data_IF_443531754311
#
_entry.id   IF_443531754311
#
_cell.length_a   1.000
_cell.length_b   1.000
_cell.length_c   1.000
_cell.angle_alpha   90.00
_cell.angle_beta   90.00
_cell.angle_gamma   90.00
#
_symmetry.space_group_name_H-M   'P 1'
#
loop_
_entity.id
_entity.type
_entity.pdbx_description
1 polymer ?
#
# COMPACT_ATOMS: atom_id res chain seq x y z
N UNK A 1 -5.02 -3.69 31.65
CA UNK A 1 -4.91 -4.09 32.70
C UNK A 1 -3.45 -3.51 33.23
N UNK A 2 -3.55 -2.65 34.18
CA UNK A 2 -2.01 -1.99 34.62
C UNK A 2 -1.13 -2.28 35.46
N UNK A 3 -1.70 -3.21 36.30
CA UNK A 3 -1.31 -4.34 37.41
C UNK A 3 0.08 -5.11 36.91
N UNK A 4 1.16 -4.48 37.62
CA UNK A 4 2.40 -4.58 37.18
C UNK A 4 2.68 -6.71 37.53
N UNK A 5 1.75 -6.97 37.86
CA UNK A 5 1.52 -8.50 38.49
C UNK A 5 0.82 -9.71 37.10
N UNK A 6 0.34 -8.19 35.95
CA UNK A 6 -0.26 -9.31 35.05
C UNK A 6 1.22 -9.35 33.58
N UNK A 7 2.62 -8.80 34.28
CA UNK A 7 3.12 -9.14 33.35
C UNK A 7 4.58 -9.73 33.57
N UNK A 8 3.80 -10.89 34.11
CA UNK A 8 5.07 -11.63 34.64
C UNK A 8 4.69 -12.64 33.38
N UNK A 9 5.80 -13.45 32.99
CA UNK A 9 6.30 -14.02 31.50
C UNK A 9 5.60 -15.44 31.91
N UNK A 10 4.43 -15.02 31.17
CA UNK A 10 3.62 -16.34 31.13
C UNK A 10 3.91 -17.61 30.61
N UNK A 11 5.23 -17.78 29.93
CA UNK A 11 5.77 -18.87 29.46
C UNK A 11 7.08 -19.69 30.48
N UNK A 12 7.42 -19.41 31.75
CA UNK A 12 7.93 -20.21 31.94
C UNK A 12 7.39 -20.48 33.51
N UNK A 13 7.19 -21.21 33.73
CA UNK A 13 6.91 -21.96 34.76
C UNK A 13 6.84 -21.57 36.62
N UNK A 14 6.74 -21.21 37.18
CA UNK A 14 7.10 -20.38 38.65
C UNK A 14 8.31 -21.22 39.28
N UNK A 15 8.29 -22.51 39.06
CA UNK A 15 8.79 -23.88 39.36
C UNK A 15 10.17 -23.48 38.77
N UNK A 16 10.46 -23.07 37.50
CA UNK A 16 11.48 -22.88 36.54
C UNK A 16 12.63 -21.79 37.47
N UNK A 17 11.91 -20.86 37.64
CA UNK A 17 12.73 -19.97 38.63
C UNK A 17 13.39 -20.30 39.75
N UNK A 18 12.32 -21.05 40.97
CA UNK A 18 12.75 -21.60 42.30
C UNK A 18 14.07 -22.56 41.85
N UNK A 19 13.73 -23.28 41.27
CA UNK A 19 14.81 -24.16 40.86
C UNK A 19 16.13 -23.46 40.70
N UNK A 20 16.56 -22.38 39.60
CA UNK A 20 17.46 -22.02 39.67
C UNK A 20 18.01 -21.44 40.27
N UNK A 21 17.15 -20.97 41.58
CA UNK A 21 17.05 -19.71 42.66
C UNK A 21 17.42 -18.55 42.01
N UNK A 22 17.05 -17.98 40.58
CA UNK A 22 16.84 -17.04 40.23
C UNK A 22 15.66 -16.47 40.32
N UNK A 23 15.79 -15.34 41.33
CA UNK A 23 14.52 -14.13 41.42
C UNK A 23 14.77 -13.42 40.13
N UNK A 24 13.70 -13.24 39.32
CA UNK A 24 13.70 -12.43 38.09
C UNK A 24 13.00 -11.45 38.86
N UNK A 25 13.02 -10.38 39.70
CA UNK A 25 11.82 -9.83 39.85
C UNK A 25 11.65 -9.19 38.44
N UNK A 26 10.42 -9.40 37.77
CA UNK A 26 9.90 -8.05 36.76
C UNK A 26 10.23 -6.67 37.01
N UNK A 27 11.24 -6.70 36.64
CA UNK A 27 12.27 -5.31 36.34
C UNK A 27 11.08 -4.29 35.47
N UNK A 28 9.88 -4.35 35.11
CA UNK A 28 9.34 -3.56 34.61
C UNK A 28 9.36 -2.22 34.75
N UNK A 29 9.67 -1.69 36.40
CA UNK A 29 9.61 -0.43 36.81
C UNK A 29 10.71 0.22 36.29
N UNK A 30 12.20 -0.68 35.52
CA UNK A 30 13.30 -0.40 34.55
C UNK A 30 13.22 -0.57 33.65
N UNK A 31 12.72 -1.08 32.70
CA UNK A 31 12.93 -1.58 31.45
C UNK A 31 11.19 -0.75 31.35
N UNK A 32 10.16 -0.88 30.69
CA UNK A 32 9.07 -0.19 30.65
C UNK A 32 9.57 1.34 29.98
N UNK A 33 9.76 2.34 30.96
CA UNK A 33 10.26 3.44 30.68
C UNK A 33 11.04 3.78 29.37
N UNK A 34 12.40 2.22 29.28
CA UNK A 34 13.23 2.88 28.40
C UNK A 34 12.53 1.80 26.79
N UNK A 35 11.48 1.24 26.92
CA UNK A 35 11.47 0.33 25.92
C UNK A 35 10.62 1.32 24.73
N UNK A 36 11.24 1.12 23.76
CA UNK A 36 10.46 1.85 22.26
C UNK A 36 9.15 1.29 21.98
N UNK A 37 7.99 2.22 22.54
CA UNK A 37 6.59 1.99 22.39
C UNK A 37 5.75 2.51 21.47
N UNK A 38 4.75 2.35 21.12
CA UNK A 38 3.44 2.87 20.55
C UNK A 38 2.75 3.60 21.60
N UNK A 39 2.80 2.87 22.60
CA UNK A 39 1.58 2.76 24.01
C UNK A 39 1.66 4.35 24.50
N UNK A 40 0.96 4.86 24.44
CA UNK A 40 0.65 6.73 25.20
C UNK A 40 0.64 6.41 26.30
N UNK A 41 -0.44 5.56 26.85
CA UNK A 41 -0.75 4.96 28.42
C UNK A 41 0.32 4.30 29.24
N UNK A 42 1.22 3.87 28.19
CA UNK A 42 2.70 3.45 28.86
C UNK A 42 3.98 4.59 29.38
N UNK A 43 3.79 5.70 28.15
CA UNK A 43 4.65 7.10 28.95
C UNK A 43 3.73 7.74 29.62
N UNK A 44 2.57 7.92 29.88
CA UNK A 44 1.88 8.69 31.37
C UNK A 44 1.91 8.25 31.89
N UNK A 45 2.16 6.47 32.48
CA UNK A 45 2.36 6.22 33.67
C UNK A 45 3.72 6.34 34.21
N UNK A 46 4.78 6.36 33.66
CA UNK A 46 6.13 6.77 33.84
C UNK A 46 6.44 7.77 33.85
N UNK A 47 5.77 9.42 33.57
CA UNK A 47 5.98 10.51 33.29
C UNK A 47 6.64 10.77 32.40
N UNK A 48 6.88 10.10 31.26
CA UNK A 48 7.42 10.38 30.01
C UNK A 48 6.82 11.39 29.12
N UNK A 49 7.38 12.63 28.87
CA UNK A 49 6.98 13.25 27.78
C UNK A 49 7.87 13.40 26.36
N UNK A 50 7.10 12.18 25.88
CA UNK A 50 7.84 12.02 24.54
C UNK A 50 6.44 11.59 23.22
N UNK A 51 7.53 10.48 21.91
CA UNK A 51 6.97 10.10 21.28
C UNK A 51 7.57 8.87 20.68
N UNK A 52 6.56 8.48 20.18
CA UNK A 52 7.38 7.02 19.76
C UNK A 52 8.30 7.13 18.36
N UNK A 53 8.32 8.24 17.83
CA UNK A 53 9.33 9.03 16.86
C UNK A 53 9.95 9.09 17.14
N UNK A 54 10.73 10.00 18.44
CA UNK A 54 11.51 10.28 19.03
C UNK A 54 12.26 9.25 19.79
N UNK A 55 11.36 8.08 20.39
CA UNK A 55 12.33 6.89 21.12
C UNK A 55 13.24 6.30 20.41
N UNK A 56 12.27 5.89 18.79
CA UNK A 56 12.88 5.56 17.65
C UNK A 56 13.94 6.62 16.91
N UNK A 57 14.67 7.63 16.81
CA UNK A 57 15.32 8.43 16.16
C UNK A 57 16.58 7.81 17.13
N UNK A 58 16.10 8.46 18.64
CA UNK A 58 17.03 7.75 19.91
C UNK A 58 18.12 6.62 19.94
N UNK A 59 17.17 5.43 19.35
CA UNK A 59 17.32 4.15 19.56
C UNK A 59 18.17 4.28 18.07
N UNK A 60 18.02 4.80 17.43
CA UNK A 60 19.08 4.44 16.09
C UNK A 60 20.12 5.64 15.98
N UNK A 61 20.16 6.41 16.66
CA UNK A 61 21.20 7.68 16.76
C UNK A 61 21.98 6.75 17.26
N UNK A 62 21.60 5.92 18.45
CA UNK A 62 22.50 4.89 19.59
C UNK A 62 23.25 4.31 19.08
N UNK A 63 22.59 3.22 17.63
CA UNK A 63 23.10 1.97 16.72
C UNK A 63 24.14 2.84 16.15
N UNK A 64 23.46 4.09 15.43
CA UNK A 64 24.73 4.06 14.70
C UNK A 64 25.93 4.74 14.66
N UNK A 65 26.08 4.87 16.18
CA UNK A 65 27.86 4.95 16.59
C UNK A 65 28.49 3.90 16.41
N UNK A 66 27.91 2.81 16.00
CA UNK A 66 28.86 1.40 15.46
C UNK A 66 28.32 1.49 14.47
N UNK A 67 27.59 1.86 13.55
CA UNK A 67 27.76 1.85 12.02
C UNK A 67 28.93 1.84 11.43
N UNK A 68 30.01 1.55 10.90
CA UNK A 68 30.87 2.00 9.53
C UNK A 68 30.10 2.71 8.78
N UNK A 69 31.20 3.74 7.97
CA UNK A 69 30.52 4.81 7.33
C UNK A 69 30.04 3.96 5.64
N UNK A 70 30.80 2.77 5.42
CA UNK A 70 29.94 2.25 4.37
C UNK A 70 28.97 1.00 5.21
N UNK A 71 28.64 0.75 6.42
CA UNK A 71 27.95 -0.29 6.66
C UNK A 71 26.40 -0.28 6.34
N UNK A 72 25.94 -1.01 5.94
CA UNK A 72 23.88 -1.05 6.62
C UNK A 72 23.67 -1.61 7.48
N UNK A 73 22.61 -0.35 7.91
CA UNK A 73 21.43 -0.83 8.93
C UNK A 73 20.42 -1.44 8.25
N UNK A 74 20.32 -3.05 8.74
CA UNK A 74 18.92 -3.83 7.99
C UNK A 74 18.27 -3.79 9.47
N UNK A 75 17.06 -3.57 8.75
CA UNK A 75 15.71 -3.37 9.86
C UNK A 75 14.92 -4.02 9.30
N UNK A 76 13.83 -5.01 10.34
CA UNK A 76 12.65 -5.58 10.11
C UNK A 76 12.29 -4.92 11.02
N UNK A 77 10.82 -4.54 9.98
CA UNK A 77 9.77 -3.68 11.20
C UNK A 77 8.59 -3.75 10.40
N UNK A 78 7.37 -4.30 11.32
CA UNK A 78 6.19 -4.40 10.96
C UNK A 78 4.89 -3.62 11.56
N UNK A 79 4.50 -2.61 10.81
CA UNK A 79 3.62 -1.74 12.06
C UNK A 79 2.30 -1.89 10.83
N UNK A 80 1.03 -1.88 11.59
CA UNK A 80 0.10 -1.96 11.24
C UNK A 80 -0.58 -0.41 10.46
N UNK A 81 0.01 0.90 11.50
CA UNK A 81 -0.77 1.83 11.00
C UNK A 81 0.85 2.96 10.55
N UNK A 82 -0.08 3.52 9.36
CA UNK A 82 0.90 4.58 8.02
C UNK A 82 1.88 5.56 8.86
N UNK A 83 1.54 6.13 10.29
CA UNK A 83 1.91 6.65 11.27
C UNK A 83 3.32 5.95 12.25
N UNK A 84 3.26 4.86 12.35
CA UNK A 84 4.45 4.26 12.83
C UNK A 84 5.62 3.91 11.89
N UNK A 85 5.10 3.57 10.14
CA UNK A 85 5.83 3.92 9.58
C UNK A 85 6.61 4.79 8.66
N UNK A 86 5.83 5.95 9.01
CA UNK A 86 6.38 7.47 9.03
C UNK A 86 7.33 7.73 10.00
N UNK A 87 7.00 7.64 11.37
CA UNK A 87 8.23 7.18 12.65
C UNK A 87 9.51 6.99 12.28
N UNK A 88 9.25 5.48 11.67
CA UNK A 88 10.40 4.87 10.96
C UNK A 88 11.38 5.99 10.07
N UNK A 89 10.65 6.31 9.30
CA UNK A 89 11.04 6.82 8.09
C UNK A 89 11.75 8.15 8.31
N UNK A 90 10.59 8.93 9.36
CA UNK A 90 11.71 9.87 9.88
C UNK A 90 13.02 9.80 10.77
N UNK A 91 13.05 8.93 12.03
CA UNK A 91 13.78 8.94 12.60
C UNK A 91 15.34 8.28 11.39
N UNK A 92 14.98 7.55 10.62
CA UNK A 92 16.01 6.75 10.09
C UNK A 92 16.53 7.94 8.99
N UNK A 93 15.93 8.41 7.98
CA UNK A 93 15.82 9.66 6.47
C UNK A 93 16.64 10.71 7.18
N UNK A 94 15.18 11.46 8.17
CA UNK A 94 15.39 13.18 8.55
C UNK A 94 16.18 13.32 9.59
N UNK A 95 16.00 12.48 10.85
CA UNK A 95 16.52 13.12 12.09
C UNK A 95 18.28 12.21 11.68
N UNK A 96 18.21 10.46 11.03
CA UNK A 96 19.78 10.67 11.51
C UNK A 96 20.28 10.67 9.91
N UNK A 97 19.81 11.27 9.10
CA UNK A 97 20.48 11.17 7.98
C UNK A 97 20.97 10.03 6.82
N UNK A 98 20.08 8.82 7.17
CA UNK A 98 20.12 7.91 5.98
C UNK A 98 19.32 8.03 4.83
N UNK A 99 19.94 6.80 4.25
CA UNK A 99 19.08 6.47 2.84
C UNK A 99 18.49 5.42 2.70
N UNK A 100 17.39 5.17 2.22
CA UNK A 100 16.87 3.56 1.49
C UNK A 100 17.83 3.04 0.64
N UNK A 101 18.32 1.95 0.80
CA UNK A 101 18.92 1.14 -0.46
C UNK A 101 18.90 0.13 -0.89
N UNK A 102 17.46 -0.67 -0.58
CA UNK A 102 16.67 -1.87 -0.32
C UNK A 102 15.54 -2.22 0.07
N UNK A 103 14.76 -2.50 0.27
CA UNK A 103 12.97 -3.26 1.06
C UNK A 103 12.60 -3.88 0.21
N UNK A 104 12.33 -5.12 1.08
CA UNK A 104 11.58 -6.36 0.60
C UNK A 104 10.78 -6.57 1.23
N UNK A 105 9.57 -6.87 0.99
CA UNK A 105 8.02 -7.49 1.65
C UNK A 105 8.53 -8.53 2.40
N UNK A 106 8.12 -8.92 3.32
CA UNK A 106 8.44 -10.42 3.95
C UNK A 106 7.10 -10.84 4.72
N UNK A 107 6.49 -11.99 4.03
CA UNK A 107 5.44 -12.21 4.55
C UNK A 107 6.17 -13.24 6.13
N UNK A 108 5.33 -12.68 7.40
CA UNK A 108 6.27 -13.43 8.49
C UNK A 108 4.73 -13.93 9.09
N UNK A 109 3.84 -14.22 8.78
CA UNK A 109 2.63 -14.96 9.68
C UNK A 109 2.25 -15.96 8.52
N UNK A 110 2.59 -17.66 9.33
CA UNK A 110 1.61 -18.82 8.70
C UNK A 110 0.30 -18.54 7.85
N UNK A 111 0.00 -18.48 7.07
CA UNK A 111 -1.53 -18.97 6.53
C UNK A 111 -2.71 -19.83 7.53
N UNK A 112 -1.85 -20.54 8.28
CA UNK A 112 -2.61 -21.01 9.40
C UNK A 112 -2.39 -20.40 11.04
N UNK A 113 -2.20 -18.61 10.99
CA UNK A 113 -2.60 -18.14 11.96
C UNK A 113 -3.66 -17.44 11.93
N UNK A 114 -4.14 -17.55 13.34
CA UNK A 114 -5.50 -17.25 13.58
C UNK A 114 -5.28 -15.87 13.06
N UNK A 115 -4.31 -14.76 13.09
CA UNK A 115 -4.42 -13.46 13.11
C UNK A 115 -3.90 -12.99 11.74
N UNK A 116 -3.56 -13.94 10.56
CA UNK A 116 -3.10 -13.73 9.42
C UNK A 116 -4.16 -13.87 8.37
N UNK A 117 -5.40 -14.76 8.99
CA UNK A 117 -6.47 -15.18 7.96
C UNK A 117 -7.43 -13.95 7.72
N UNK A 118 -7.40 -14.07 6.70
CA UNK A 118 -8.06 -12.90 5.71
C UNK A 118 -7.34 -11.60 5.63
N UNK A 119 -6.00 -11.10 5.69
CA UNK A 119 -5.01 -10.09 6.00
C UNK A 119 -4.34 -10.49 4.42
N UNK A 120 -5.71 -9.26 3.54
CA UNK A 120 -4.07 -8.77 1.91
C UNK A 120 -3.74 -7.44 2.65
N UNK A 121 -2.73 -8.04 3.63
CA UNK A 121 -1.63 -6.79 3.92
C UNK A 121 -0.79 -6.16 3.39
N UNK A 122 -1.36 -5.49 2.05
CA UNK A 122 -0.62 -4.55 1.50
C UNK A 122 1.09 -4.08 2.23
N UNK A 123 0.47 -3.92 3.47
CA UNK A 123 1.76 -3.46 4.34
C UNK A 123 2.18 -4.74 5.44
N UNK A 124 2.63 -5.80 4.64
CA UNK A 124 3.12 -7.07 5.40
C UNK A 124 4.77 -6.47 6.36
N UNK A 125 5.13 -7.08 7.03
CA UNK A 125 6.45 -6.82 7.15
C UNK A 125 7.64 -6.92 6.22
N UNK A 126 8.56 -5.43 6.85
CA UNK A 126 9.31 -5.30 5.78
C UNK A 126 10.82 -5.33 6.41
N UNK A 127 11.64 -6.08 5.67
CA UNK A 127 13.22 -6.04 6.11
C UNK A 127 14.22 -4.86 4.87
N UNK A 128 14.41 -4.14 5.57
CA UNK A 128 14.56 -2.81 4.90
C UNK A 128 16.48 -2.34 5.21
N UNK A 129 17.11 -2.11 3.84
CA UNK A 129 18.51 -1.56 4.25
C UNK A 129 19.07 -0.02 4.08
N UNK A 130 19.27 0.38 4.98
CA UNK A 130 19.93 1.74 5.25
C UNK A 130 21.29 1.43 5.03
N UNK A 131 21.68 3.10 4.81
CA UNK A 131 23.72 3.45 4.72
C UNK A 131 22.80 4.86 5.30
N UNK A 132 24.27 5.48 5.73
CA UNK A 132 24.19 6.68 5.56
C UNK A 132 24.45 7.43 4.66
N UNK A 133 23.75 8.91 3.86
CA UNK A 133 23.51 9.61 3.28
C UNK A 133 24.88 9.96 2.79
N UNK A 134 25.40 9.53 1.60
CA UNK A 134 27.17 10.13 1.27
C UNK A 134 26.86 11.89 1.39
N UNK A 135 25.89 12.11 0.82
CA UNK A 135 25.64 13.78 0.23
C UNK A 135 24.25 13.85 -0.24
N UNK A 136 23.82 15.44 0.80
CA UNK A 136 22.56 15.70 0.87
C UNK A 136 22.12 16.69 -0.64
N UNK A 137 21.77 15.85 -1.09
CA UNK A 137 21.08 16.59 -2.93
C UNK A 137 20.00 17.12 -2.11
N UNK A 138 19.58 18.00 -2.72
CA UNK A 138 18.11 18.61 -2.54
C UNK A 138 17.13 17.81 -4.02
N UNK A 139 15.87 17.57 -3.91
CA UNK A 139 15.23 17.34 -4.79
C UNK A 139 13.89 18.08 -5.04
N UNK A 140 13.60 19.32 -5.84
CA UNK A 140 12.03 19.77 -5.97
C UNK A 140 11.31 18.65 -7.16
N UNK A 141 10.21 18.41 -6.72
CA UNK A 141 9.41 17.60 -6.96
C UNK A 141 8.66 17.96 -8.07
N UNK A 142 7.67 19.00 -8.08
CA UNK A 142 7.20 19.33 -8.92
C UNK A 142 8.22 19.40 -10.42
N UNK A 143 9.25 20.20 -10.62
CA UNK A 143 9.91 20.51 -11.39
C UNK A 143 10.91 18.95 -12.19
N UNK A 144 11.09 18.29 -11.44
CA UNK A 144 11.88 17.14 -11.84
C UNK A 144 10.01 15.52 -11.75
N UNK A 145 9.16 15.66 -11.71
CA UNK A 145 8.14 14.53 -11.49
C UNK A 145 8.64 13.47 -12.31
N UNK A 146 8.43 14.11 -14.13
CA UNK A 146 8.83 12.85 -15.08
C UNK A 146 9.90 12.61 -14.57
N UNK A 147 10.79 12.64 -14.33
CA UNK A 147 12.15 12.21 -14.19
C UNK A 147 12.14 10.99 -13.16
N UNK A 148 11.68 11.61 -12.31
CA UNK A 148 11.46 10.60 -11.26
C UNK A 148 10.97 9.88 -11.14
N UNK A 149 9.36 9.66 -11.87
CA UNK A 149 8.77 8.27 -12.23
C UNK A 149 9.57 7.66 -12.96
N UNK A 150 10.46 7.71 -13.94
CA UNK A 150 10.67 7.56 -15.10
C UNK A 150 12.01 6.56 -14.22
N UNK A 151 12.94 6.99 -13.56
CA UNK A 151 13.71 6.41 -12.85
C UNK A 151 12.91 5.01 -11.71
N UNK A 152 11.49 5.63 -10.94
CA UNK A 152 11.28 4.45 -10.45
C UNK A 152 10.85 3.61 -11.14
N UNK A 153 10.03 3.80 -12.53
CA UNK A 153 9.64 2.51 -12.96
C UNK A 153 10.70 1.68 -13.50
N UNK A 154 11.99 2.20 -13.44
CA UNK A 154 13.21 1.63 -14.34
C UNK A 154 13.49 0.80 -13.04
N UNK A 155 13.30 1.40 -11.71
CA UNK A 155 14.37 0.44 -10.84
C UNK A 155 13.06 -0.81 -10.32
N UNK A 156 11.66 -0.36 -10.41
CA UNK A 156 10.73 -1.36 -10.10
C UNK A 156 10.85 -2.24 -11.74
N UNK A 157 11.15 -2.36 -12.46
CA UNK A 157 11.36 -2.91 -13.05
C UNK A 157 12.50 -4.37 -13.32
N UNK A 158 13.28 -3.91 -13.06
CA UNK A 158 14.67 -4.74 -12.44
C UNK A 158 14.50 -5.41 -11.43
N UNK A 159 13.61 -5.06 -10.68
CA UNK A 159 12.95 -5.99 -9.28
C UNK A 159 11.91 -6.64 -9.55
N UNK A 160 10.97 -6.77 -10.06
CA UNK A 160 10.46 -7.10 -10.76
C UNK A 160 10.86 -8.96 -11.53
N UNK A 161 12.44 -8.23 -12.58
CA UNK A 161 13.19 -9.45 -13.37
C UNK A 161 13.07 -10.66 -12.42
N UNK A 162 14.27 -10.16 -11.10
CA UNK A 162 14.61 -10.79 -10.21
C UNK A 162 13.66 -11.55 -9.61
N UNK A 163 12.71 -11.25 -8.88
CA UNK A 163 11.74 -11.59 -8.11
C UNK A 163 10.36 -12.69 -8.82
N UNK A 164 10.29 -12.33 -9.76
CA UNK A 164 9.57 -13.63 -10.47
C UNK A 164 7.95 -13.21 -10.72
N UNK A 165 7.74 -11.95 -9.65
CA UNK A 165 6.49 -11.68 -9.48
C UNK A 165 5.55 -11.16 -10.83
N UNK A 166 4.46 -11.75 -10.36
CA UNK A 166 2.98 -11.74 -11.77
C UNK A 166 2.08 -10.80 -11.18
N UNK A 167 2.13 -10.39 -10.29
CA UNK A 167 0.70 -9.79 -9.84
C UNK A 167 0.73 -8.57 -9.31
N UNK A 168 -0.66 -7.92 -9.40
CA UNK A 168 -0.54 -6.22 -9.29
C UNK A 168 0.10 -5.75 -8.13
N UNK A 169 -0.67 -6.63 -6.76
CA UNK A 169 -0.36 -6.17 -5.81
C UNK A 169 1.64 -5.79 -5.64
N UNK A 170 2.07 -7.49 -5.81
CA UNK A 170 3.74 -7.52 -5.58
C UNK A 170 4.54 -6.08 -6.86
N UNK A 171 3.81 -5.75 -7.94
CA UNK A 171 4.28 -4.77 -8.73
C UNK A 171 4.08 -3.51 -8.10
N UNK A 172 3.06 -3.47 -7.40
CA UNK A 172 3.08 -2.20 -6.84
C UNK A 172 4.03 -2.18 -5.12
N UNK A 173 4.26 -3.07 -4.88
CA UNK A 173 4.96 -3.19 -3.56
C UNK A 173 6.50 -2.34 -3.72
N UNK A 174 6.94 -3.26 -5.12
CA UNK A 174 8.10 -2.54 -5.96
C UNK A 174 8.42 -1.36 -6.06
N UNK A 175 7.26 -0.98 -7.41
CA UNK A 175 7.19 0.35 -7.02
C UNK A 175 6.95 1.54 -6.35
N UNK A 176 6.46 0.96 -4.83
CA UNK A 176 6.52 1.94 -3.86
C UNK A 176 7.83 1.97 -3.49
N UNK A 177 8.41 0.86 -2.73
CA UNK A 177 9.57 0.66 -2.64
C UNK A 177 10.60 1.41 -3.16
N UNK A 178 11.00 1.10 -4.74
CA UNK A 178 11.50 2.04 -5.41
C UNK A 178 11.58 3.53 -5.42
N UNK A 179 9.93 3.95 -5.37
CA UNK A 179 10.30 5.35 -4.86
C UNK A 179 10.71 5.95 -3.63
N UNK A 180 10.17 5.47 -2.90
CA UNK A 180 10.76 5.52 -1.40
C UNK A 180 12.93 5.85 -1.76
N UNK A 181 13.19 4.59 -2.33
CA UNK A 181 14.79 4.64 -2.20
C UNK A 181 15.21 5.79 -3.04
N UNK A 182 15.01 5.94 -3.80
CA UNK A 182 14.68 6.90 -4.57
C UNK A 182 14.34 8.67 -4.15
N UNK A 183 13.41 9.20 -3.25
CA UNK A 183 13.51 10.22 -2.73
C UNK A 183 14.05 10.17 -1.22
N UNK A 184 14.05 8.74 -0.55
CA UNK A 184 15.36 9.17 0.44
C UNK A 184 16.56 9.24 0.34
N UNK A 185 17.30 9.16 -0.64
CA UNK A 185 18.31 9.37 -1.57
C UNK A 185 18.49 10.80 -1.54
N UNK A 186 17.27 11.55 -1.17
CA UNK A 186 17.40 12.90 -1.27
C UNK A 186 17.15 14.07 -0.56
N UNK A 187 17.58 15.28 -0.15
CA UNK A 187 17.54 16.19 1.09
C UNK A 187 17.89 17.27 0.64
N UNK A 188 17.01 18.10 1.69
CA UNK A 188 15.85 18.18 1.68
C UNK A 188 15.02 17.40 0.02
N UNK A 189 13.79 17.17 0.80
CA UNK A 189 12.61 16.99 -0.85
C UNK A 189 11.68 18.49 -0.64
N UNK A 190 11.59 18.82 -1.76
CA UNK A 190 10.47 19.96 -1.77
C UNK A 190 9.02 19.65 -2.68
N UNK A 191 7.83 20.07 -2.51
CA UNK A 191 6.94 19.99 -3.42
C UNK A 191 6.60 21.38 -3.56
N UNK A 192 6.33 22.08 -4.71
CA UNK A 192 6.00 23.42 -5.04
C UNK A 192 6.62 24.64 -4.22
N UNK A 193 8.23 23.80 -3.54
CA UNK A 193 8.80 24.89 -2.73
C UNK A 193 8.37 24.78 -1.48
N UNK A 194 8.16 23.75 -1.03
CA UNK A 194 7.58 23.38 0.45
C UNK A 194 8.34 22.07 0.89
N UNK A 195 9.03 22.44 2.40
CA UNK A 195 9.36 20.90 2.45
C UNK A 195 8.89 19.61 2.77
N UNK A 196 9.02 19.03 2.40
CA UNK A 196 8.55 17.40 2.70
C UNK A 196 8.94 16.96 4.55
N UNK A 197 7.89 16.59 5.18
CA UNK A 197 8.31 16.00 6.15
C UNK A 197 8.39 14.31 5.69
N UNK A 198 8.32 13.41 6.67
CA UNK A 198 8.34 11.93 6.57
C UNK A 198 7.06 11.18 5.83
N UNK A 199 5.70 12.24 6.44
CA UNK A 199 4.76 11.36 6.05
C UNK A 199 4.16 12.51 4.80
N UNK A 200 4.97 13.47 4.11
CA UNK A 200 4.70 13.69 2.82
C UNK A 200 5.58 13.23 2.35
N UNK A 201 6.86 12.91 2.32
CA UNK A 201 7.52 12.11 1.63
C UNK A 201 6.38 10.73 1.13
N UNK A 202 6.21 9.91 2.08
CA UNK A 202 5.36 8.89 1.90
C UNK A 202 3.84 9.09 0.77
N UNK A 203 3.46 9.87 1.43
CA UNK A 203 2.84 9.86 0.55
C UNK A 203 2.99 10.47 -1.42
N UNK A 204 4.10 11.44 -1.44
CA UNK A 204 4.55 10.94 -2.54
C UNK A 204 5.27 10.03 -3.19
N UNK A 205 5.53 9.13 -2.26
CA UNK A 205 6.30 7.46 -2.91
C UNK A 205 4.91 6.69 -3.17
N UNK A 206 4.11 7.11 -2.79
CA UNK A 206 2.89 6.16 -3.44
C UNK A 206 2.16 6.59 -4.47
N UNK A 207 2.03 8.05 -4.56
CA UNK A 207 2.06 8.80 -6.23
C UNK A 207 2.89 8.31 -7.02
N UNK A 208 3.68 8.28 -6.74
CA UNK A 208 4.90 8.15 -7.91
C UNK A 208 5.19 6.90 -8.44
N UNK A 209 4.82 5.76 -7.47
CA UNK A 209 4.80 4.35 -7.35
C UNK A 209 3.88 4.23 -8.22
N UNK A 210 2.63 5.02 -7.91
CA UNK A 210 1.35 4.28 -9.13
C UNK A 210 1.21 4.88 -10.52
N UNK A 211 1.95 5.96 -10.64
CA UNK A 211 2.49 6.73 -12.03
C UNK A 211 3.59 6.09 -12.54
N UNK A 212 4.51 5.69 -11.97
CA UNK A 212 5.41 4.63 -12.79
C UNK A 212 4.89 3.47 -13.12
N UNK A 213 3.16 3.14 -12.33
CA UNK A 213 2.73 1.65 -12.90
C UNK A 213 2.37 2.03 -14.39
N UNK A 214 1.34 3.16 -14.30
CA UNK A 214 0.86 3.52 -15.36
C UNK A 214 1.70 3.59 -16.59
N UNK A 215 2.64 4.26 -16.42
CA UNK A 215 4.14 4.34 -16.92
C UNK A 215 4.63 3.33 -17.75
N UNK A 216 4.92 2.35 -17.51
CA UNK A 216 5.49 1.16 -17.61
C UNK A 216 4.32 0.59 -18.54
N UNK A 217 3.00 0.46 -17.70
CA UNK A 217 1.94 0.02 -18.84
C UNK A 217 1.40 1.01 -20.32
N UNK A 218 2.52 2.02 -20.29
CA UNK A 218 1.81 2.71 -21.12
C UNK A 218 0.45 3.37 -21.60
N UNK A 219 0.01 3.14 -20.24
CA UNK A 219 -1.49 3.65 -19.64
C UNK A 219 -1.59 5.57 -19.60
N UNK A 220 -2.33 6.36 -20.36
CA UNK A 220 -2.65 7.42 -20.20
C UNK A 220 -4.46 7.36 -19.74
N UNK A 221 -4.48 8.00 -18.91
CA UNK A 221 -6.16 8.16 -18.34
C UNK A 221 -6.01 9.49 -17.69
N UNK A 222 -7.48 10.11 -18.26
CA UNK A 222 -7.85 11.48 -18.03
C UNK A 222 -9.12 11.37 -17.01
N UNK A 223 -10.00 10.31 -17.20
CA UNK A 223 -11.24 10.19 -15.50
C UNK A 223 -10.72 9.78 -14.69
N UNK A 224 -11.07 10.92 -14.16
CA UNK A 224 -10.28 10.30 -12.37
C UNK A 224 -11.28 9.28 -11.58
N UNK A 225 -12.55 8.86 -12.35
CA UNK A 225 -12.87 7.52 -11.40
C UNK A 225 -12.72 5.80 -12.32
N UNK A 226 -12.14 6.60 -13.76
CA UNK A 226 -11.46 5.37 -14.26
C UNK A 226 -9.77 5.07 -13.21
N UNK A 227 -9.19 6.34 -13.17
CA UNK A 227 -7.91 6.42 -12.41
C UNK A 227 -8.12 5.44 -11.21
N UNK A 228 -9.19 5.93 -10.39
CA UNK A 228 -9.68 5.24 -9.22
C UNK A 228 -9.71 3.79 -8.95
N UNK A 229 -10.51 3.59 -10.26
CA UNK A 229 -10.69 1.95 -10.31
C UNK A 229 -9.24 1.29 -10.95
N UNK A 230 -8.77 2.00 -11.59
CA UNK A 230 -7.23 1.37 -12.14
C UNK A 230 -6.66 1.00 -10.81
N UNK A 231 -6.53 1.51 -10.06
CA UNK A 231 -5.59 1.69 -8.22
C UNK A 231 -6.30 0.83 -7.41
N UNK A 232 -7.40 0.66 -7.46
CA UNK A 232 -8.34 -0.34 -6.62
C UNK A 232 -8.16 -2.06 -7.44
N UNK A 233 -7.99 -1.86 -8.72
CA UNK A 233 -8.14 -3.50 -9.21
C UNK A 233 -6.48 -3.33 -9.31
N UNK A 234 -5.63 -3.00 -9.39
CA UNK A 234 -3.88 -2.87 -8.83
C UNK A 234 -3.85 -3.56 -7.54
N UNK A 235 -4.62 -2.71 -6.32
CA UNK A 235 -4.12 -3.22 -5.23
C UNK A 235 -5.08 -4.35 -4.10
N UNK A 236 -6.15 -5.04 -5.07
CA UNK A 236 -7.39 -5.47 -4.34
C UNK A 236 -6.58 -7.01 -4.07
N UNK A 237 -7.01 -7.70 -3.60
CA UNK A 237 -6.49 -8.86 -2.82
C UNK A 237 -7.34 -9.73 -3.92
N UNK A 238 -6.68 -11.11 -3.94
CA UNK A 238 -7.52 -12.18 -5.00
C UNK A 238 -9.09 -12.31 -4.67
N UNK A 239 -9.12 -11.88 -3.42
CA UNK A 239 -10.59 -12.07 -3.42
C UNK A 239 -11.91 -10.74 -3.47
N UNK A 240 -11.30 -10.01 -4.08
CA UNK A 240 -11.26 -8.53 -4.72
C UNK A 240 -12.06 -7.46 -3.91
N UNK A 241 -11.06 -7.57 -2.55
CA UNK A 241 -11.49 -6.69 -1.74
C UNK A 241 -10.20 -6.03 -1.42
N UNK A 242 -10.15 -4.68 -0.51
CA UNK A 242 -9.56 -3.76 -0.22
C UNK A 242 -9.38 -3.76 1.48
N UNK A 243 -8.58 -3.15 2.08
CA UNK A 243 -8.70 -3.02 3.71
C UNK A 243 -8.56 -1.32 3.69
N UNK A 244 -8.91 -1.16 4.66
CA UNK A 244 -8.46 0.29 4.85
C UNK A 244 -7.65 0.85 4.97
N UNK A 245 -6.66 0.32 5.18
CA UNK A 245 -5.37 0.46 4.68
C UNK A 245 -4.65 0.76 3.31
N UNK A 246 -5.41 -0.32 2.55
CA UNK A 246 -4.84 -0.81 0.95
C UNK A 246 -5.60 0.99 0.16
N UNK A 247 -7.29 0.84 1.05
CA UNK A 247 -7.98 1.87 0.58
C UNK A 247 -7.02 3.18 0.62
N UNK A 248 -6.52 3.45 2.04
CA UNK A 248 -5.78 4.75 2.11
C UNK A 248 -4.66 5.11 1.24
N UNK A 249 -4.17 4.26 0.68
CA UNK A 249 -3.07 3.92 -0.36
C UNK A 249 -3.71 4.25 -1.56
N UNK A 250 -4.97 3.75 -1.78
CA UNK A 250 -5.80 4.21 -3.38
C UNK A 250 -5.77 5.78 -3.52
N UNK A 251 -6.51 6.49 -2.12
CA UNK A 251 -6.62 7.47 -1.67
C UNK A 251 -5.21 8.54 -2.02
N UNK A 252 -4.24 8.06 -1.35
CA UNK A 252 -3.14 8.91 -1.63
C UNK A 252 -2.52 8.71 -3.44
N UNK A 253 -2.78 7.82 -4.00
CA UNK A 253 -2.44 7.35 -5.12
C UNK A 253 -3.45 8.52 -6.50
N UNK A 254 -4.32 8.61 -6.29
CA UNK A 254 -5.71 8.86 -7.02
C UNK A 254 -5.81 9.87 -6.70
N UNK A 255 -5.87 11.03 -5.44
CA UNK A 255 -6.53 12.25 -4.99
C UNK A 255 -8.08 11.97 -4.50
N UNK A 256 -8.48 10.58 -4.95
CA UNK A 256 -9.98 10.34 -4.61
C UNK A 256 -10.63 9.66 -2.99
N UNK A 257 -11.24 10.27 -2.89
CA UNK A 257 -11.77 9.80 -1.15
C UNK A 257 -11.97 8.74 -1.15
N UNK A 258 -12.44 7.54 -0.50
CA UNK A 258 -13.30 6.13 -0.22
C UNK A 258 -14.80 6.71 -0.51
N UNK A 259 -15.16 7.82 0.13
CA UNK A 259 -16.29 8.29 0.43
C UNK A 259 -16.62 9.03 -0.98
N UNK A 260 -15.85 9.41 -1.97
CA UNK A 260 -16.28 9.88 -3.13
C UNK A 260 -16.17 8.04 -4.10
N UNK A 261 -15.16 7.45 -3.98
CA UNK A 261 -15.24 6.29 -4.40
C UNK A 261 -16.34 5.45 -4.15
N UNK A 262 -17.04 5.22 -3.04
CA UNK A 262 -18.32 4.80 -2.50
C UNK A 262 -19.50 5.32 -3.67
N UNK A 263 -19.64 6.91 -3.79
CA UNK A 263 -20.39 7.33 -4.22
C UNK A 263 -20.20 7.12 -5.91
N UNK A 264 -19.01 6.94 -6.41
CA UNK A 264 -19.00 6.30 -7.74
C UNK A 264 -19.04 5.11 -8.03
N UNK A 265 -19.37 4.35 -7.47
CA UNK A 265 -20.11 2.79 -7.50
C UNK A 265 -18.65 1.90 -7.63
N UNK A 266 -17.29 2.18 -6.81
CA UNK A 266 -16.26 1.72 -7.51
C UNK A 266 -15.80 0.52 -6.27
N UNK A 267 -16.84 0.80 -4.76
CA UNK A 267 -16.43 0.13 -4.07
C UNK A 267 -17.89 -0.04 -3.12
N UNK A 268 -17.78 -1.15 -2.37
CA UNK A 268 -18.60 -1.18 -1.40
C UNK A 268 -18.50 -1.77 -0.09
N UNK A 269 -18.83 -0.64 1.38
CA UNK A 269 -18.45 -1.71 2.34
C UNK A 269 -19.56 -2.63 2.85
N UNK A 270 -18.73 -3.53 3.47
CA UNK A 270 -18.77 -5.04 3.94
C UNK A 270 -17.99 -5.44 4.97
N UNK A 271 -19.00 -6.33 5.93
CA UNK A 271 -18.24 -6.27 7.28
C UNK A 271 -17.61 -7.85 7.06
N UNK A 272 -16.17 -8.15 6.92
CA UNK A 272 -15.76 -9.54 7.16
C UNK A 272 -15.56 -10.11 8.50
N UNK A 273 -15.77 -11.07 8.98
CA UNK A 273 -15.96 -12.01 10.21
C UNK A 273 -16.69 -12.92 10.18
N UNK A 274 -16.14 -13.82 10.65
CA UNK A 274 -17.34 -15.27 11.39
C UNK A 274 -17.38 -14.92 12.92
N UNK A 275 -18.26 -16.39 12.89
CA UNK A 275 -18.69 -16.57 14.69
C UNK A 275 -17.72 -16.44 16.22
N UNK A 276 -15.97 -16.52 15.18
CA UNK A 276 -15.01 -16.84 16.43
C UNK A 276 -14.21 -15.47 16.41
N UNK A 277 -14.46 -14.26 15.07
CA UNK A 277 -13.75 -13.31 14.39
C UNK A 277 -14.13 -12.63 15.01
N UNK A 278 -13.14 -11.66 15.42
CA UNK A 278 -13.86 -9.56 15.27
C UNK A 278 -14.12 -9.49 13.88
N UNK A 279 -15.46 -8.80 13.82
CA UNK A 279 -15.79 -8.24 12.31
C UNK A 279 -15.01 -7.07 12.33
N UNK A 280 -14.50 -6.78 10.80
CA UNK A 280 -13.94 -5.72 10.78
C UNK A 280 -14.58 -5.35 9.39
N UNK A 281 -14.32 -4.10 9.17
CA UNK A 281 -14.91 -3.38 7.70
C UNK A 281 -13.64 -3.62 6.80
N UNK A 282 -14.27 -3.85 5.37
CA UNK A 282 -13.39 -4.17 4.46
C UNK A 282 -14.79 -3.74 3.71
N UNK A 283 -13.85 -3.29 1.68
CA UNK A 283 -14.53 -2.88 0.73
C UNK A 283 -14.21 -3.76 -0.56
N UNK A 284 -15.54 -4.39 -0.50
CA UNK A 284 -15.52 -4.96 -1.78
C UNK A 284 -15.04 -4.04 -3.53
N UNK A 285 -14.53 -4.51 -4.04
CA UNK A 285 -14.26 -3.90 -5.17
C UNK A 285 -15.23 -3.93 -6.46
N UNK A 286 -15.80 -3.25 -6.55
CA UNK A 286 -17.08 -3.06 -7.62
C UNK A 286 -16.06 -3.56 -9.21
N UNK A 287 -16.00 -4.68 -9.08
CA UNK A 287 -15.11 -5.42 -10.71
C UNK A 287 -16.14 -6.49 -10.83
N UNK A 288 -16.21 -7.26 -11.83
CA UNK A 288 -17.04 -8.51 -12.00
C UNK A 288 -15.70 -9.66 -11.90
N UNK A 289 -16.43 -10.74 -11.57
CA UNK A 289 -15.06 -11.85 -11.03
C UNK A 289 -15.57 -13.19 -11.49
N UNK A 290 -16.88 -13.12 -12.59
CA UNK A 290 -17.14 -13.81 -13.09
C UNK A 290 -17.95 -13.67 -14.87
N UNK A 291 -17.57 -13.98 -15.79
CA UNK A 291 -17.65 -13.81 -16.74
C UNK A 291 -19.06 -13.77 -17.25
N UNK A 292 -20.19 -13.69 -16.30
CA UNK A 292 -22.01 -14.51 -16.11
C UNK A 292 -22.17 -12.57 -16.94
N UNK A 293 -23.21 -13.09 -17.23
CA UNK A 293 -24.58 -11.61 -18.09
C UNK A 293 -24.82 -11.51 -16.25
N UNK A 294 -25.32 -12.42 -15.03
CA UNK A 294 -25.81 -11.92 -13.92
C UNK A 294 -25.04 -11.58 -13.21
N UNK A 295 -23.25 -11.59 -13.18
CA UNK A 295 -22.73 -10.69 -12.48
C UNK A 295 -22.21 -9.64 -13.29
N UNK A 296 -21.90 -9.28 -14.48
CA UNK A 296 -22.36 -8.07 -14.46
C UNK A 296 -23.17 -6.96 -14.35
N UNK A 297 -24.19 -7.61 -14.68
CA UNK A 297 -25.71 -6.90 -14.18
C UNK A 297 -25.60 -6.71 -13.37
N UNK A 298 -25.32 -7.41 -12.03
CA UNK A 298 -25.23 -6.83 -10.92
C UNK A 298 -24.18 -6.01 -10.35
N UNK A 299 -23.04 -5.85 -10.73
CA UNK A 299 -22.01 -5.02 -10.68
C UNK A 299 -23.02 -3.68 -11.70
N UNK A 300 -22.96 -3.59 -12.55
CA UNK A 300 -23.79 -2.51 -13.48
C UNK A 300 -25.00 -1.95 -12.38
N UNK A 301 -25.78 -2.25 -12.00
CA UNK A 301 -26.93 -2.07 -11.54
C UNK A 301 -26.44 -1.09 -9.66
N UNK A 302 -25.12 -1.62 -9.37
CA UNK A 302 -24.77 -0.65 -8.20
C UNK A 302 -24.06 0.43 -9.12
N UNK A 303 -23.41 0.53 -10.27
CA UNK A 303 -22.32 1.48 -11.02
C UNK A 303 -23.22 2.57 -11.73
N UNK A 304 -24.78 2.28 -12.23
CA UNK A 304 -25.19 2.90 -13.12
C UNK A 304 -25.71 4.50 -12.86
N UNK A 305 -25.33 5.17 -13.71
CA UNK A 305 -25.47 6.39 -13.43
C UNK A 305 -24.59 7.26 -12.73
N UNK A 306 -23.67 6.69 -11.56
CA UNK A 306 -22.17 7.23 -10.95
C UNK A 306 -21.12 7.67 -11.53
N UNK A 307 -20.65 7.41 -12.67
CA UNK A 307 -19.98 7.42 -13.45
C UNK A 307 -19.62 7.32 -14.67
N UNK A 308 -19.98 8.04 -15.73
CA UNK A 308 -20.25 7.96 -16.95
C UNK A 308 -18.86 7.00 -17.67
N UNK A 309 -17.55 6.88 -17.37
CA UNK A 309 -16.68 6.06 -18.12
C UNK A 309 -17.11 4.73 -17.64
N UNK A 310 -17.20 4.67 -16.52
CA UNK A 310 -17.52 2.94 -15.54
C UNK A 310 -18.54 2.63 -16.24
N UNK A 311 -20.21 3.22 -15.82
CA UNK A 311 -21.32 2.94 -16.43
C UNK A 311 -21.28 2.43 -17.91
N UNK A 312 -20.08 3.13 -19.03
CA UNK A 312 -20.11 2.38 -20.20
C UNK A 312 -19.67 1.46 -20.49
N UNK A 313 -18.33 1.76 -19.74
CA UNK A 313 -17.53 0.14 -19.71
C UNK A 313 -18.13 -1.28 -19.43
N UNK A 314 -19.30 -0.94 -18.55
CA UNK A 314 -20.50 -2.10 -18.09
C UNK A 314 -21.37 -2.43 -19.02
N UNK A 315 -22.03 -1.23 -19.79
CA UNK A 315 -22.75 -1.51 -20.70
C UNK A 315 -22.18 -2.32 -22.11
N UNK A 316 -21.15 -1.79 -22.29
CA UNK A 316 -19.99 -2.62 -23.28
C UNK A 316 -19.59 -3.69 -23.30
N UNK A 317 -19.50 -4.61 -22.05
CA UNK A 317 -19.71 -5.18 -21.03
C UNK A 317 -20.96 -6.27 -21.81
N UNK A 318 -21.68 -5.64 -21.15
CA UNK A 318 -23.02 -7.00 -21.08
C UNK A 318 -23.68 -6.70 -22.92
N UNK A 319 -23.24 -5.97 -23.61
CA UNK A 319 -23.49 -5.53 -24.87
C UNK A 319 -22.92 -7.32 -25.61
N UNK A 320 -21.13 -7.10 -25.46
CA UNK A 320 -20.58 -8.44 -25.76
C UNK A 320 -21.07 -10.01 -25.33
N UNK A 321 -22.16 -9.97 -24.30
CA UNK A 321 -22.10 -10.91 -23.68
C UNK A 321 -23.78 -11.40 -24.12
N UNK A 322 -24.58 -10.28 -23.97
CA UNK A 322 -25.84 -10.53 -23.78
C UNK A 322 -26.44 -9.49 -24.97
N UNK A 323 -26.14 -8.90 -25.63
CA UNK A 323 -26.63 -8.01 -27.08
C UNK A 323 -27.38 -6.90 -26.66
N UNK A 324 -26.98 -6.41 -25.51
CA UNK A 324 -28.18 -5.31 -24.75
C UNK A 324 -27.77 -3.90 -25.72
N UNK A 325 -28.38 -2.81 -25.10
CA UNK A 325 -27.98 -1.78 -26.22
C UNK A 325 -27.49 -0.82 -25.56
N UNK A 326 -26.17 -0.30 -26.44
CA UNK A 326 -25.25 0.56 -25.44
C UNK A 326 -25.98 2.19 -25.43
N UNK A 327 -26.54 2.93 -24.04
CA UNK A 327 -26.93 4.05 -24.46
C UNK A 327 -26.23 5.13 -23.91
N UNK A 328 -24.68 4.95 -23.41
CA UNK A 328 -23.95 6.23 -23.06
C UNK A 328 -23.55 7.42 -24.29
N UNK A 329 -23.19 8.20 -23.60
CA UNK A 329 -22.59 9.36 -25.04
C UNK A 329 -21.35 8.76 -25.60
N UNK A 330 -21.13 10.03 -26.52
CA UNK A 330 -19.50 9.35 -27.19
C UNK A 330 -18.72 9.58 -26.13
N UNK A 331 -18.83 10.43 -25.64
CA UNK A 331 -17.71 10.94 -24.50
C UNK A 331 -17.61 10.12 -23.45
N UNK A 332 -18.43 9.55 -23.04
CA UNK A 332 -18.29 8.24 -22.24
C UNK A 332 -17.52 6.88 -22.45
N UNK A 333 -18.10 6.62 -23.94
CA UNK A 333 -17.66 5.27 -24.33
C UNK A 333 -16.03 5.86 -24.99
N UNK A 334 -15.84 6.97 -25.52
CA UNK A 334 -14.39 6.85 -25.63
C UNK A 334 -13.56 6.55 -24.34
N UNK A 335 -13.82 7.05 -23.56
CA UNK A 335 -13.13 6.90 -21.75
C UNK A 335 -13.09 5.64 -21.65
N UNK A 336 -14.90 4.78 -21.81
CA UNK A 336 -14.82 3.77 -21.54
C UNK A 336 -13.64 2.43 -22.10
N UNK A 337 -13.59 2.93 -23.40
CA UNK A 337 -12.52 2.39 -24.61
C UNK A 337 -11.05 2.72 -23.97
N UNK A 338 -10.74 3.75 -23.52
CA UNK A 338 -9.78 4.40 -23.12
C UNK A 338 -9.18 3.63 -21.64
N UNK A 339 -10.00 2.95 -21.02
CA UNK A 339 -10.44 2.66 -19.40
C UNK A 339 -10.11 1.02 -20.24
N UNK A 340 -10.91 0.42 -20.91
CA UNK A 340 -10.80 -0.63 -21.43
C UNK A 340 -8.94 -1.08 -22.31
N UNK A 341 -8.96 -0.20 -22.44
CA UNK A 341 -7.34 -0.01 -23.44
C UNK A 341 -5.98 -0.34 -22.10
N UNK A 342 -6.55 0.47 -21.09
CA UNK A 342 -5.76 0.69 -20.08
C UNK A 342 -5.55 -1.03 -19.58
N UNK A 343 -6.27 -1.75 -19.00
CA UNK A 343 -7.12 -3.06 -18.43
C UNK A 343 -5.90 -4.09 -19.08
N UNK A 344 -5.92 -4.03 -20.69
CA UNK A 344 -5.40 -4.76 -21.21
C UNK A 344 -3.79 -4.43 -21.63
N UNK A 345 -3.68 -3.28 -21.56
CA UNK A 345 -1.76 -2.43 -21.38
C UNK A 345 -1.16 -3.56 -20.14
N UNK A 346 -2.41 -2.89 -18.73
CA UNK A 346 -1.63 -3.16 -17.35
C UNK A 346 -1.47 -4.82 -17.46
N UNK A 347 -2.28 -5.54 -17.86
CA UNK A 347 -2.34 -6.67 -18.04
C UNK A 347 -1.33 -7.57 -19.30
N UNK A 348 -0.88 -6.95 -20.22
CA UNK A 348 0.24 -7.64 -21.07
C UNK A 348 1.79 -6.52 -20.22
N UNK A 349 1.56 -5.89 -19.19
CA UNK A 349 2.84 -5.28 -18.64
C UNK A 349 3.32 -6.37 -17.65
N UNK A 350 1.88 -7.58 -17.18
CA UNK A 350 2.11 -8.37 -15.98
C UNK A 350 1.04 -8.20 -14.85
N UNK A 351 1.01 -6.63 -14.70
CA UNK A 351 0.29 -5.88 -13.44
C UNK A 351 -0.77 -6.69 -13.04
N UNK A 352 -1.84 -6.63 -14.15
CA UNK A 352 -3.42 -7.42 -14.29
C UNK A 352 -3.05 -8.90 -14.75
N UNK A 353 -3.76 -9.87 -14.19
CA UNK A 353 -4.04 -11.58 -14.56
C UNK A 353 -5.10 -11.36 -15.88
N UNK A 354 -4.25 -12.12 -16.59
CA UNK A 354 -4.63 -12.58 -18.62
C UNK A 354 -6.37 -12.57 -18.60
N UNK A 355 -6.52 -13.68 -17.01
CA UNK A 355 -7.39 -14.13 -16.85
C UNK A 355 -8.59 -13.51 -16.18
N UNK A 356 -8.26 -12.51 -15.80
CA UNK A 356 -9.06 -11.31 -15.17
C UNK A 356 -10.33 -10.70 -15.97
N UNK A 357 -11.97 -11.00 -15.66
CA UNK A 357 -12.64 -10.84 -16.25
C UNK A 357 -12.97 -9.20 -16.89
N UNK A 358 -12.76 -8.50 -16.27
CA UNK A 358 -12.60 -6.83 -16.82
C UNK A 358 -11.11 -7.07 -17.99
N UNK A 359 -10.35 -8.07 -17.45
CA UNK A 359 -8.97 -8.03 -18.96
C UNK A 359 -9.74 -8.57 -20.36
N UNK A 360 -10.05 -9.74 -19.95
CA UNK A 360 -10.62 -10.68 -21.25
C UNK A 360 -11.84 -9.62 -22.03
N UNK A 361 -13.02 -9.22 -21.16
CA UNK A 361 -13.82 -8.28 -21.69
C UNK A 361 -13.28 -6.99 -22.32
N UNK A 362 -12.08 -6.26 -21.74
CA UNK A 362 -11.46 -5.41 -22.39
C UNK A 362 -10.87 -5.26 -23.81
N UNK A 363 -10.43 -6.72 -23.78
CA UNK A 363 -9.65 -7.11 -24.97
C UNK A 363 -10.86 -7.40 -26.05
N UNK A 364 -11.80 -7.70 -26.20
CA UNK A 364 -12.89 -7.67 -26.68
C UNK A 364 -13.53 -6.35 -27.25
N UNK A 365 -13.31 -5.17 -26.02
CA UNK A 365 -13.76 -3.62 -26.13
C UNK A 365 -12.84 -3.28 -26.69
N UNK A 366 -11.29 -3.64 -26.80
CA UNK A 366 -10.74 -2.64 -27.26
C UNK A 366 -9.95 -2.80 -28.81
N UNK A 367 -10.46 -4.46 -29.43
CA UNK A 367 -10.15 -4.59 -30.17
C UNK A 367 -11.80 -4.72 -31.01
N UNK A 368 -12.61 -3.95 -30.85
CA UNK A 368 -13.97 -3.91 -32.07
C UNK A 368 -13.35 -2.02 -32.64
N UNK A 369 -13.71 -1.93 -33.58
CA UNK A 369 -13.55 -0.96 -34.50
C UNK A 369 -14.65 -0.30 -34.48
N UNK A 370 -15.59 -0.21 -33.53
CA UNK A 370 -17.10 0.38 -33.33
C UNK A 370 -17.06 1.70 -34.07
N UNK A 371 -16.36 2.60 -34.30
CA UNK A 371 -16.39 3.43 -34.59
C UNK A 371 -16.04 4.44 -36.26
N UNK A 372 -16.21 3.77 -36.74
CA UNK A 372 -16.61 3.98 -38.63
C UNK A 372 -18.28 4.14 -38.94
#
# INVERSE_FOLDING_TARGET
>A
DNDGESLKPRFLPEAFFDELGLEIPTQWQIFAPREVSENVGRWEHFGLKTSFGELLAKAFSNVLRFLKEDGLLVTYYVAKKPESWAALVDALWRVNGLELVAAYPVETESEESVVARGKASVLGGYVSAWRRRREAKPLELTANRDRVVEEVASRMERRLKIAGGKNGATAWVYAYMAALEYLTAHHPVTLAGVELDSEGLMRQAVAIAFEALLRRAGVKISDVAAHAYIALRIMESDRGYVDSDVLAHVERATGVSHVDMARLGLIREVEMGGPRVAKRKAFEVMAPRADTVDEIRRIYAHQRGKSPAIDCLRQLQLNLLAKTQVTCSKEAREEAVALARALVELSKAGILDEDDVDVKTARAIAGLEWWQ
#
